data_IF_339387875701
#
_entry.id   IF_339387875701
#
_cell.length_a   1.000
_cell.length_b   1.000
_cell.length_c   1.000
_cell.angle_alpha   90.00
_cell.angle_beta   90.00
_cell.angle_gamma   90.00
#
_symmetry.space_group_name_H-M   'P 1'
#
loop_
_entity.id
_entity.type
_entity.pdbx_description
1 polymer ?
#
# COMPACT_ATOMS: atom_id res chain seq x y z
N UNK A 1 16.73 -17.33 -8.30
CA UNK A 1 15.47 -17.31 -6.90
C UNK A 1 14.23 -16.97 -8.29
N UNK A 2 13.06 -17.97 -7.60
CA UNK A 2 11.61 -17.72 -7.89
C UNK A 2 11.06 -17.01 -7.49
N UNK A 3 10.45 -16.13 -8.18
CA UNK A 3 9.88 -14.87 -7.34
C UNK A 3 8.17 -15.76 -7.21
N UNK A 4 8.11 -15.67 -6.15
CA UNK A 4 6.79 -16.72 -5.34
C UNK A 4 5.78 -15.79 -4.92
N UNK A 5 4.35 -15.24 -5.44
CA UNK A 5 2.96 -14.45 -5.44
C UNK A 5 3.18 -13.90 -3.33
N UNK A 6 3.75 -14.76 -2.81
CA UNK A 6 3.45 -14.18 -1.21
C UNK A 6 4.69 -13.75 -1.14
N UNK A 7 6.13 -13.80 -1.43
CA UNK A 7 7.34 -12.28 -1.79
C UNK A 7 6.79 -10.58 -2.20
N UNK A 8 5.99 -11.31 -3.20
CA UNK A 8 6.05 -9.65 -4.28
C UNK A 8 4.40 -9.23 -3.28
N UNK A 9 3.80 -9.71 -2.79
CA UNK A 9 2.87 -9.22 -1.88
C UNK A 9 2.93 -8.42 -1.00
N UNK A 10 3.95 -9.09 0.08
CA UNK A 10 4.96 -8.80 0.88
C UNK A 10 5.71 -7.32 0.44
N UNK A 11 6.31 -7.54 -0.26
CA UNK A 11 7.39 -6.86 -0.58
C UNK A 11 6.21 -5.00 -0.89
N UNK A 12 5.25 -5.22 -1.86
CA UNK A 12 4.43 -4.24 -2.02
C UNK A 12 3.88 -3.82 -0.98
N UNK A 13 3.63 -4.56 0.25
CA UNK A 13 2.97 -4.40 1.16
C UNK A 13 3.86 -3.36 2.02
N UNK A 14 5.23 -3.26 2.28
CA UNK A 14 6.13 -3.08 2.96
C UNK A 14 6.63 -1.52 2.67
N UNK A 15 6.67 -1.62 1.11
CA UNK A 15 6.71 -0.03 0.37
C UNK A 15 6.09 0.59 0.92
N UNK A 16 4.34 0.26 0.58
CA UNK A 16 3.33 1.43 1.25
C UNK A 16 3.72 1.71 2.34
N UNK A 17 3.53 0.16 3.02
CA UNK A 17 4.05 0.87 4.80
C UNK A 17 4.84 2.04 4.97
N UNK A 18 5.98 1.58 4.07
CA UNK A 18 7.10 2.81 4.38
C UNK A 18 6.87 4.64 3.60
N UNK A 19 5.74 4.30 3.20
CA UNK A 19 5.28 5.26 2.54
C UNK A 19 3.45 5.88 3.10
N UNK A 20 3.47 5.41 3.99
CA UNK A 20 2.07 5.64 4.67
C UNK A 20 1.99 6.86 4.07
N UNK A 21 2.21 7.63 4.97
CA UNK A 21 1.78 9.37 5.29
C UNK A 21 1.61 10.23 4.03
N UNK A 22 2.40 9.73 2.86
CA UNK A 22 2.42 10.49 1.69
C UNK A 22 1.24 10.10 0.89
N UNK A 23 0.62 11.27 0.83
CA UNK A 23 -0.67 11.68 -0.12
C UNK A 23 -0.54 11.14 -1.08
N UNK A 24 0.75 11.48 -1.93
CA UNK A 24 0.79 11.51 -3.24
C UNK A 24 1.28 10.00 -3.91
N UNK A 25 1.80 9.20 -2.82
CA UNK A 25 1.85 7.76 -2.97
C UNK A 25 0.96 6.89 -3.71
N UNK A 26 1.16 6.79 -5.32
CA UNK A 26 0.13 6.46 -5.54
C UNK A 26 1.10 4.56 -6.68
N UNK A 27 0.18 4.54 -7.86
CA UNK A 27 1.01 3.32 -8.97
C UNK A 27 2.06 3.37 -9.30
N UNK A 28 2.25 5.11 -9.47
CA UNK A 28 3.73 5.54 -10.24
C UNK A 28 4.80 5.26 -9.19
N UNK A 29 4.79 5.96 -8.42
CA UNK A 29 5.73 5.84 -6.95
C UNK A 29 5.86 4.25 -6.79
N UNK A 30 4.69 3.41 -6.16
CA UNK A 30 5.04 1.78 -5.59
C UNK A 30 5.97 1.29 -7.34
N UNK A 31 5.27 1.68 -8.43
CA UNK A 31 6.03 0.88 -9.46
C UNK A 31 7.43 1.07 -9.49
N UNK A 32 7.81 2.90 -9.28
CA UNK A 32 9.06 2.87 -9.07
C UNK A 32 9.97 2.73 -8.23
N UNK A 33 9.58 2.28 -6.78
CA UNK A 33 9.92 1.78 -5.88
C UNK A 33 10.40 0.50 -5.73
N UNK A 34 9.52 -0.34 -6.19
CA UNK A 34 9.93 -2.09 -6.84
C UNK A 34 10.52 -2.20 -8.05
N UNK A 35 11.18 -1.27 -8.86
CA UNK A 35 11.79 -1.37 -9.97
C UNK A 35 10.53 -2.19 -10.96
N UNK A 36 9.58 -1.67 -11.12
CA UNK A 36 8.66 -2.55 -11.81
C UNK A 36 7.75 -1.00 -13.20
N UNK A 37 7.53 -1.75 -14.10
CA UNK A 37 6.88 -0.99 -15.02
C UNK A 37 5.62 -0.96 -14.81
N UNK A 38 4.75 0.26 -15.14
CA UNK A 38 3.46 0.46 -14.19
C UNK A 38 2.48 -0.57 -14.91
N UNK A 39 2.44 -0.93 -16.04
CA UNK A 39 1.44 -1.58 -16.48
C UNK A 39 1.95 -3.35 -16.10
N UNK A 40 3.61 -3.67 -15.73
CA UNK A 40 3.39 -5.04 -15.02
C UNK A 40 2.73 -4.56 -13.25
N UNK A 41 2.98 -4.37 -13.08
CA UNK A 41 2.54 -3.95 -11.32
C UNK A 41 1.10 -3.52 -11.29
N UNK A 42 0.10 -3.18 -12.49
CA UNK A 42 -1.31 -3.12 -12.08
C UNK A 42 -1.54 -4.69 -12.86
N UNK A 43 -1.03 -5.02 -13.91
CA UNK A 43 -1.27 -6.55 -14.35
C UNK A 43 -1.11 -7.83 -12.66
N UNK A 44 0.30 -7.70 -12.58
CA UNK A 44 0.43 -8.60 -11.20
C UNK A 44 -0.31 -8.30 -10.27
N UNK A 45 -0.64 -7.37 -9.54
CA UNK A 45 -1.68 -6.99 -8.27
C UNK A 45 -3.08 -7.54 -8.84
N UNK A 46 -3.46 -7.21 -10.12
CA UNK A 46 -4.41 -7.61 -10.34
C UNK A 46 -4.89 -9.10 -10.16
N UNK A 47 -4.04 -9.84 -11.03
CA UNK A 47 -3.69 -11.52 -10.88
C UNK A 47 -3.34 -11.85 -9.78
N UNK A 48 -2.75 -11.36 -8.59
CA UNK A 48 -2.42 -11.74 -7.45
C UNK A 48 -3.74 -11.88 -6.66
N UNK A 49 -4.36 -10.54 -6.52
CA UNK A 49 -5.17 -9.72 -5.46
C UNK A 49 -6.76 -9.93 -5.87
N UNK A 50 -7.20 -9.78 -7.09
CA UNK A 50 -8.31 -8.99 -7.70
C UNK A 50 -8.26 -7.81 -7.91
N UNK A 51 -7.68 -7.31 -7.13
CA UNK A 51 -7.59 -5.50 -6.67
C UNK A 51 -6.88 -4.48 -7.94
N UNK A 52 -7.41 -3.28 -7.98
CA UNK A 52 -6.52 -2.42 -8.50
C UNK A 52 -5.26 -1.96 -7.90
N UNK A 53 -4.15 -1.30 -8.45
CA UNK A 53 -3.39 -0.73 -7.52
C UNK A 53 -3.59 0.05 -6.59
N UNK A 54 -4.25 0.97 -6.95
CA UNK A 54 -4.97 2.17 -5.90
C UNK A 54 -5.34 1.79 -4.93
N UNK A 55 -6.33 0.59 -5.08
CA UNK A 55 -7.15 0.15 -3.92
C UNK A 55 -6.58 -0.84 -3.26
N UNK A 56 -5.26 -1.45 -3.74
CA UNK A 56 -4.20 -2.41 -2.97
C UNK A 56 -3.69 -1.00 -1.79
N UNK A 57 -3.30 0.23 -2.36
CA UNK A 57 -2.34 1.20 -1.41
C UNK A 57 -3.81 1.22 -0.54
N UNK A 58 -4.99 1.66 -1.00
CA UNK A 58 -6.02 1.95 0.04
C UNK A 58 -6.53 1.23 1.12
N UNK A 59 -6.27 0.05 1.07
CA UNK A 59 -6.59 -1.49 1.80
C UNK A 59 -5.91 -1.53 2.67
N UNK A 60 -4.32 -1.25 2.41
CA UNK A 60 -3.15 -1.08 3.14
C UNK A 60 -3.32 -0.06 4.36
N UNK A 61 -3.33 1.55 4.00
CA UNK A 61 -3.63 2.57 4.16
C UNK A 61 -4.83 2.32 5.57
N UNK A 62 -6.17 2.16 5.14
CA UNK A 62 -6.65 1.17 6.05
C UNK A 62 -6.85 0.41 6.91
N UNK A 63 -5.68 -0.67 6.61
CA UNK A 63 -5.70 -1.28 7.78
C UNK A 63 -4.78 -0.91 8.61
N UNK A 64 -3.74 0.37 8.01
CA UNK A 64 -3.17 0.46 9.87
C UNK A 64 -4.32 1.98 10.30
N UNK A 65 -4.59 2.63 9.84
CA UNK A 65 -5.73 2.93 10.06
C UNK A 65 -6.67 2.35 11.18
N UNK A 66 -7.19 1.55 11.10
CA UNK A 66 -7.72 0.38 11.60
C UNK A 66 -7.21 0.03 13.49
N UNK A 67 -5.47 -0.19 13.20
CA UNK A 67 -4.72 -0.27 14.14
C UNK A 67 -4.62 0.84 15.15
N UNK A 68 -3.99 2.03 14.19
CA UNK A 68 -4.25 3.24 15.33
C UNK A 68 -5.70 3.67 16.33
N UNK A 69 -6.07 4.02 15.06
CA UNK A 69 -7.80 3.98 15.96
C UNK A 69 -8.26 2.91 16.84
N UNK A 70 -7.27 1.72 17.55
CA UNK A 70 -7.68 1.33 18.53
C UNK A 70 -6.65 1.98 19.86
N UNK A 71 -5.85 3.27 19.66
CA UNK A 71 -5.38 3.87 20.41
C UNK A 71 -6.18 5.00 21.10
N UNK A 72 -6.68 5.21 22.96
CA UNK A 72 -7.54 6.20 23.19
C UNK A 72 -7.31 7.68 23.05
N UNK A 73 -5.91 8.04 22.35
CA UNK A 73 -5.36 8.93 22.31
C UNK A 73 -5.45 9.46 21.04
N UNK A 74 -5.29 9.26 19.66
CA UNK A 74 -5.81 9.84 18.61
C UNK A 74 -7.15 10.02 18.24
N UNK A 75 -6.67 11.08 17.58
CA UNK A 75 -7.77 11.36 17.27
C UNK A 75 -8.06 10.90 15.15
N UNK A 76 -9.36 10.85 14.94
CA UNK A 76 -9.89 10.51 13.31
C UNK A 76 -8.50 11.24 12.87
N UNK A 77 -8.76 12.68 12.79
CA UNK A 77 -7.83 13.47 11.85
C UNK A 77 -6.23 13.36 11.72
N UNK A 78 -5.89 13.14 12.93
CA UNK A 78 -4.49 12.52 13.31
C UNK A 78 -4.61 11.15 12.27
N UNK A 79 -5.24 10.45 12.31
CA UNK A 79 -5.03 9.23 11.73
C UNK A 79 -4.85 9.14 10.15
N UNK A 80 -6.22 9.94 10.01
CA UNK A 80 -6.02 10.61 8.31
C UNK A 80 -4.90 10.91 8.21
N UNK A 81 -4.00 11.46 8.70
CA UNK A 81 -2.65 12.08 8.23
C UNK A 81 -1.76 11.33 8.77
N UNK A 82 -1.85 10.28 9.51
CA UNK A 82 -0.55 9.82 9.99
C UNK A 82 -0.75 8.31 8.08
N UNK A 83 -2.16 7.95 7.83
CA UNK A 83 -1.76 7.22 6.83
C UNK A 83 -2.13 7.35 5.26
N UNK A 84 -2.09 8.85 5.23
CA UNK A 84 -1.92 9.94 3.82
C UNK A 84 -3.41 10.08 3.42
N UNK A 85 -4.39 10.13 3.92
CA UNK A 85 -6.04 10.83 3.72
C UNK A 85 -5.75 12.17 4.49
#
# INVERSE_FOLDING_TARGET
>A
MADRPIDFLRQITEVVEENLSDEQFGVSELARAIGMSRSNLLRRVKKTTGLSVSRFIREVRLKRAMDLLKEPEITVSEVAYQVGF
#
